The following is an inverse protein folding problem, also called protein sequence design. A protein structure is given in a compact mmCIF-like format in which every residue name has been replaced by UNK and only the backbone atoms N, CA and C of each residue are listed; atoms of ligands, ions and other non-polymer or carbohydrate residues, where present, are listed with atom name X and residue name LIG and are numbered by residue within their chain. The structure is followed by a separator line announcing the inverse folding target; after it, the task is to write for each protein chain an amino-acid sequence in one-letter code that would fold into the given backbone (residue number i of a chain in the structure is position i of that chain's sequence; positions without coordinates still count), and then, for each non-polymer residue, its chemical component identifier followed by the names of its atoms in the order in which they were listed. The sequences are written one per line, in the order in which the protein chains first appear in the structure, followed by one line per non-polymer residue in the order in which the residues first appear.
data_IF_663342010312
#
_entry.id   IF_663342010312
#
_cell.length_a   1.000
_cell.length_b   1.000
_cell.length_c   1.000
_cell.angle_alpha   90.00
_cell.angle_beta   90.00
_cell.angle_gamma   90.00
#
_symmetry.space_group_name_H-M   'P 1'
#
loop_
_entity.id
_entity.type
_entity.pdbx_description
1 polymer ?
#
# COMPACT_ATOMS: atom_id res chain seq x y z
N UNK A 1 -0.13 11.95 5.27
CA UNK A 1 -1.33 11.66 5.91
C UNK A 1 -2.49 13.20 5.35
N UNK A 2 -4.03 12.68 4.87
CA UNK A 2 -4.21 13.73 4.18
C UNK A 2 -5.98 14.00 4.16
N UNK A 3 -6.25 14.94 4.57
CA UNK A 3 -7.83 15.04 4.19
C UNK A 3 -8.69 15.49 3.21
N UNK A 4 -7.83 15.26 1.88
CA UNK A 4 -8.28 15.73 0.75
C UNK A 4 -7.63 17.41 0.62
N UNK A 5 -7.55 17.85 1.71
CA UNK A 5 -7.30 19.32 1.49
C UNK A 5 -6.20 19.49 1.92
N UNK A 6 -5.83 19.07 2.75
CA UNK A 6 -4.23 19.68 3.41
C UNK A 6 -3.44 18.40 3.69
N UNK A 7 -2.18 17.78 3.27
CA UNK A 7 -1.14 17.27 3.05
C UNK A 7 -0.61 17.24 4.65
N UNK A 8 -0.28 16.33 5.15
CA UNK A 8 0.79 16.24 6.51
C UNK A 8 1.69 15.13 6.41
N UNK A 9 2.72 15.03 7.09
CA UNK A 9 3.47 14.12 6.93
C UNK A 9 4.45 14.27 8.40
N UNK A 10 4.53 12.98 9.37
CA UNK A 10 5.34 13.08 10.62
C UNK A 10 6.76 13.23 10.21
N UNK A 11 7.85 13.46 10.68
CA UNK A 11 9.37 13.71 10.94
C UNK A 11 9.46 13.81 12.32
N UNK A 12 10.56 12.92 12.34
CA UNK A 12 11.20 12.88 13.81
C UNK A 12 11.83 13.71 14.50
N UNK A 13 11.93 14.43 15.64
CA UNK A 13 11.92 16.01 15.58
C UNK A 13 13.50 16.63 15.49
N UNK A 14 14.61 15.78 15.68
CA UNK A 14 15.79 16.24 14.93
C UNK A 14 16.10 16.61 13.40
N UNK A 15 14.97 15.73 12.97
CA UNK A 15 15.22 16.14 11.38
C UNK A 15 14.32 17.51 10.72
N UNK A 16 13.73 17.86 11.50
CA UNK A 16 12.63 18.83 11.52
C UNK A 16 13.39 20.07 10.83
N UNK A 17 14.64 20.68 10.85
CA UNK A 17 15.29 21.65 9.98
C UNK A 17 15.86 21.26 8.78
N UNK A 18 16.76 19.96 9.01
CA UNK A 18 16.81 19.54 7.49
C UNK A 18 15.38 19.28 6.34
N UNK A 19 14.43 18.69 7.03
CA UNK A 19 13.29 18.65 6.01
C UNK A 19 13.15 19.51 4.94
N UNK A 20 12.60 20.82 6.36
CA UNK A 20 12.44 22.56 5.91
C UNK A 20 13.04 23.31 5.42
N UNK A 21 14.50 23.06 5.15
CA UNK A 21 15.56 23.39 4.42
C UNK A 21 15.91 23.08 3.41
N UNK A 22 15.86 21.60 2.99
CA UNK A 22 16.36 20.72 2.00
C UNK A 22 15.30 20.29 0.46
N UNK A 23 14.02 20.09 1.57
CA UNK A 23 12.98 19.46 0.74
C UNK A 23 12.01 21.19 0.30
N UNK A 24 12.30 21.40 -1.28
CA UNK A 24 11.40 22.40 -1.65
C UNK A 24 10.50 22.07 -2.75
N UNK A 25 11.19 20.79 -2.95
CA UNK A 25 9.87 20.23 -4.33
C UNK A 25 9.65 18.58 -4.06
N UNK A 26 8.52 18.26 -3.96
CA UNK A 26 7.70 16.92 -3.94
C UNK A 26 7.49 16.60 -5.79
N UNK A 27 8.24 15.58 -6.49
CA UNK A 27 8.43 14.84 -7.25
C UNK A 27 8.26 16.26 -8.56
N UNK A 28 7.06 16.71 -8.98
CA UNK A 28 7.40 18.24 -10.39
C UNK A 28 6.49 19.57 -9.40
N UNK A 29 5.71 19.31 -8.30
CA UNK A 29 4.76 19.98 -7.22
C UNK A 29 6.54 21.08 -6.43
N UNK A 30 6.93 22.62 -6.72
CA UNK A 30 7.42 22.86 -5.25
C UNK A 30 6.17 23.21 -4.22
N UNK A 31 6.85 22.87 -2.87
CA UNK A 31 6.53 22.66 -1.50
C UNK A 31 7.31 23.68 -0.20
N UNK A 32 6.58 23.75 0.46
CA UNK A 32 6.53 24.89 1.59
C UNK A 32 5.97 23.78 2.68
N UNK A 33 6.89 23.85 3.80
CA UNK A 33 6.60 22.75 5.34
C UNK A 33 6.28 24.01 6.29
N UNK A 34 5.17 23.66 7.00
CA UNK A 34 5.25 24.57 8.44
C UNK A 34 5.23 23.52 9.04
N UNK A 35 5.54 23.94 10.50
CA UNK A 35 5.34 22.91 11.96
C UNK A 35 4.14 23.25 12.27
N UNK A 36 3.32 21.87 12.47
CA UNK A 36 2.29 21.56 13.00
C UNK A 36 2.30 21.24 14.41
N UNK A 37 1.91 21.36 15.65
CA UNK A 37 1.46 20.63 16.84
C UNK A 37 1.17 19.59 16.45
N UNK A 38 0.89 18.09 17.15
CA UNK A 38 1.12 16.89 17.01
C UNK A 38 -0.48 16.86 17.25
N UNK A 39 -0.76 17.58 18.03
CA UNK A 39 -2.70 17.37 18.50
C UNK A 39 -3.52 17.58 17.04
N UNK A 40 -2.88 18.77 16.22
CA UNK A 40 -3.36 19.33 15.06
C UNK A 40 -3.72 18.45 13.78
N UNK A 41 -3.46 16.75 14.16
CA UNK A 41 -3.30 16.01 12.87
C UNK A 41 -4.34 16.05 12.05
N UNK A 42 -4.60 16.11 10.84
CA UNK A 42 -5.54 15.59 10.06
C UNK A 42 -6.37 14.43 10.29
N UNK A 43 -7.70 14.27 10.33
CA UNK A 43 -8.04 12.53 10.13
C UNK A 43 -8.05 12.85 8.82
N UNK A 44 -7.26 11.34 8.09
CA UNK A 44 -7.20 10.79 6.95
C UNK A 44 -8.99 10.62 6.20
N UNK A 45 -8.60 10.98 5.24
CA UNK A 45 -9.68 10.69 4.29
C UNK A 45 -9.45 9.28 3.78
N UNK A 46 -10.36 8.35 4.19
CA UNK A 46 -10.08 6.81 3.95
C UNK A 46 -10.52 6.25 2.88
N UNK A 47 -10.17 5.86 1.39
CA UNK A 47 -10.36 5.55 0.70
C UNK A 47 -10.57 3.83 0.20
N UNK A 48 -9.54 3.48 1.53
CA UNK A 48 -9.82 1.76 1.12
C UNK A 48 -11.86 1.18 1.33
N UNK A 49 -11.78 0.25 0.51
CA UNK A 49 -12.96 -0.48 0.49
C UNK A 49 -12.62 -1.83 0.41
N UNK A 50 -13.69 -2.07 1.61
CA UNK A 50 -13.56 -3.80 1.83
C UNK A 50 -13.44 -4.27 0.88
N UNK A 51 -12.94 -5.94 0.85
CA UNK A 51 -12.74 -6.16 -0.75
C UNK A 51 -12.58 -8.09 0.17
N UNK A 52 -13.99 -8.66 -0.09
CA UNK A 52 -14.20 -10.11 0.70
C UNK A 52 -13.94 -11.05 -0.82
N UNK A 53 -12.90 -12.21 -0.67
CA UNK A 53 -12.76 -13.10 -1.77
C UNK A 53 -11.92 -14.73 -1.31
N UNK A 54 -12.77 -15.77 -1.78
CA UNK A 54 -12.12 -17.10 -1.46
C UNK A 54 -11.08 -17.37 -2.44
N UNK A 55 -9.74 -18.24 -1.85
CA UNK A 55 -8.68 -18.48 -2.30
C UNK A 55 -8.40 -19.98 -1.63
N UNK A 56 -7.63 -20.84 -2.69
CA UNK A 56 -7.32 -22.28 -2.52
C UNK A 56 -6.14 -21.98 -1.82
N UNK A 57 -5.16 -20.83 -1.59
CA UNK A 57 -4.10 -21.08 -1.05
C UNK A 57 -3.70 -19.28 -1.30
N UNK A 58 -3.55 -18.79 0.43
CA UNK A 58 -3.11 -17.25 0.78
C UNK A 58 -1.74 -16.86 -0.41
N UNK A 59 -1.49 -16.90 -1.51
CA UNK A 59 -0.39 -17.03 -2.68
C UNK A 59 -0.30 -15.41 -3.38
N UNK A 60 0.80 -14.43 -3.14
CA UNK A 60 0.64 -13.06 -3.98
C UNK A 60 -0.15 -13.38 -5.34
N UNK A 61 0.38 -14.11 -5.91
CA UNK A 61 -0.71 -14.20 -7.52
C UNK A 61 -1.72 -14.11 -7.42
N UNK A 62 -2.33 -14.96 -6.66
CA UNK A 62 -3.54 -15.31 -6.18
C UNK A 62 -4.62 -13.76 -5.70
N UNK A 63 -3.78 -13.80 -4.75
CA UNK A 63 -4.14 -12.76 -3.96
C UNK A 63 -4.36 -11.34 -4.79
N UNK A 64 -3.52 -10.73 -5.75
CA UNK A 64 -3.10 -9.68 -6.68
C UNK A 64 -4.13 -10.00 -7.79
N UNK A 65 -4.86 -11.05 -8.05
CA UNK A 65 -5.60 -11.49 -9.34
C UNK A 65 -6.69 -10.91 -8.49
N UNK A 66 -7.63 -11.90 -7.40
CA UNK A 66 -8.58 -11.24 -7.26
C UNK A 66 -8.63 -9.91 -6.82
N UNK A 67 -7.73 -9.17 -5.81
CA UNK A 67 -8.09 -7.91 -5.65
C UNK A 67 -7.82 -6.96 -6.14
N UNK A 68 -7.70 -7.41 -8.10
CA UNK A 68 -7.91 -6.37 -8.88
C UNK A 68 -8.23 -6.54 -9.71
N UNK A 69 -9.31 -7.67 -9.68
CA UNK A 69 -10.43 -8.40 -10.88
C UNK A 69 -9.25 -8.33 -12.07
N UNK A 70 -8.06 -9.43 -12.22
CA UNK A 70 -7.27 -9.67 -13.42
C UNK A 70 -7.08 -11.10 -13.43
N UNK A 71 -6.59 -11.67 -14.76
CA UNK A 71 -6.23 -13.01 -14.43
C UNK A 71 -4.57 -13.53 -13.74
N UNK A 72 -4.86 -14.82 -13.14
CA UNK A 72 -4.09 -15.31 -12.70
C UNK A 72 -2.52 -14.91 -13.53
N UNK A 73 -2.48 -15.21 -15.03
CA UNK A 73 -1.47 -15.19 -15.50
C UNK A 73 -0.59 -13.57 -15.40
N UNK A 74 -2.02 -12.70 -15.63
CA UNK A 74 -1.34 -11.40 -15.28
C UNK A 74 -0.83 -11.00 -14.84
N UNK A 75 -1.23 -11.46 -13.31
CA UNK A 75 -0.62 -11.20 -11.75
C UNK A 75 0.54 -11.54 -12.11
N UNK A 76 1.23 -12.59 -12.39
CA UNK A 76 2.52 -13.28 -12.54
C UNK A 76 3.31 -12.49 -12.98
N UNK A 77 2.85 -11.81 -14.56
CA UNK A 77 3.59 -10.94 -15.21
C UNK A 77 4.15 -9.95 -14.77
N UNK A 78 3.22 -9.14 -13.46
CA UNK A 78 3.23 -8.12 -13.28
C UNK A 78 4.37 -8.17 -12.29
N UNK A 79 4.28 -9.28 -11.30
CA UNK A 79 5.15 -9.64 -10.24
C UNK A 79 6.32 -10.27 -10.60
N UNK A 80 6.83 -10.84 -12.18
CA UNK A 80 8.14 -11.31 -12.71
C UNK A 80 8.70 -9.91 -12.86
N UNK A 81 7.88 -8.81 -13.60
CA UNK A 81 8.14 -7.47 -13.91
C UNK A 81 8.90 -6.69 -13.01
N UNK A 82 9.01 -7.04 -11.58
CA UNK A 82 8.88 -6.27 -10.70
C UNK A 82 7.56 -5.07 -10.65
N UNK A 83 6.61 -5.04 -11.09
CA UNK A 83 5.52 -4.00 -10.77
C UNK A 83 5.24 -4.26 -9.27
N UNK A 84 4.96 -5.27 -8.92
CA UNK A 84 4.63 -5.63 -7.34
C UNK A 84 5.92 -5.46 -6.11
N UNK A 85 5.21 -5.04 -5.22
CA UNK A 85 6.00 -4.87 -3.77
C UNK A 85 5.12 -5.23 -2.99
N UNK A 86 5.78 -6.95 -1.98
CA UNK A 86 5.04 -7.09 -0.94
C UNK A 86 6.05 -6.27 0.37
N UNK A 87 5.10 -5.66 1.38
CA UNK A 87 5.53 -4.75 2.40
C UNK A 87 7.05 -3.99 2.22
N UNK A 88 6.66 -3.11 1.01
CA UNK A 88 7.45 -1.96 0.74
C UNK A 88 8.89 -2.80 -0.18
N UNK A 89 9.27 -3.85 -0.30
CA UNK A 89 10.00 -4.61 -0.60
C UNK A 89 9.74 -5.14 -2.18
N UNK A 90 10.55 -5.16 -3.28
CA UNK A 90 10.19 -5.87 -4.86
C UNK A 90 10.35 -7.19 -4.20
N UNK A 91 9.03 -8.04 -5.18
CA UNK A 91 9.10 -9.28 -5.25
C UNK A 91 8.71 -10.32 -6.23
N UNK A 92 9.51 -11.16 -6.51
CA UNK A 92 9.54 -11.51 -8.15
C UNK A 92 8.76 -13.24 -7.83
N UNK A 93 8.61 -13.71 -6.28
CA UNK A 93 8.05 -15.26 -6.18
C UNK A 93 6.77 -14.74 -6.39
N UNK A 94 5.84 -15.03 -7.15
CA UNK A 94 3.90 -15.57 -7.15
C UNK A 94 3.44 -16.25 -6.40
N UNK A 95 4.39 -17.11 -6.20
CA UNK A 95 3.90 -18.17 -4.98
C UNK A 95 4.20 -17.38 -3.55
N UNK A 96 4.94 -16.99 -2.91
CA UNK A 96 4.97 -15.84 -1.78
C UNK A 96 3.81 -15.99 -0.67
N UNK A 97 3.74 -16.55 0.39
CA UNK A 97 2.59 -16.90 0.68
C UNK A 97 2.54 -15.16 1.59
N UNK A 98 1.19 -14.76 1.70
CA UNK A 98 0.78 -13.52 2.31
C UNK A 98 0.18 -13.97 3.70
N UNK A 99 0.58 -12.73 4.90
CA UNK A 99 0.21 -12.76 6.17
C UNK A 99 -0.85 -11.68 5.92
N UNK A 100 -1.46 -12.00 7.26
CA UNK A 100 -2.64 -10.61 7.83
C UNK A 100 -1.76 -9.53 8.06
N UNK A 101 -2.15 -8.44 7.67
CA UNK A 101 -1.61 -7.05 7.88
C UNK A 101 -0.69 -6.78 6.45
N UNK A 102 -0.02 -7.56 6.08
CA UNK A 102 0.66 -7.54 4.45
C UNK A 102 -0.25 -6.49 3.66
N UNK A 103 1.07 -5.24 3.41
CA UNK A 103 0.77 -4.50 2.03
C UNK A 103 1.26 -5.00 0.99
N UNK A 104 0.33 -4.98 -0.12
CA UNK A 104 0.65 -5.44 -1.36
C UNK A 104 0.86 -4.38 -2.44
N UNK A 105 1.67 -3.83 -2.67
CA UNK A 105 1.36 -2.71 -3.63
C UNK A 105 2.02 -2.89 -5.37
N UNK A 106 0.84 -2.64 -6.45
CA UNK A 106 0.78 -3.10 -7.52
C UNK A 106 0.74 -1.70 -8.38
N UNK A 107 2.12 -1.56 -9.13
CA UNK A 107 2.50 -0.39 -9.99
C UNK A 107 0.86 -0.07 -10.70
N UNK A 108 -0.20 0.99 -10.95
CA UNK A 108 -0.94 1.20 -12.27
C UNK A 108 -2.35 0.28 -11.60
N UNK A 109 -2.11 0.03 -10.31
CA UNK A 109 -3.73 -0.63 -9.69
C UNK A 109 -3.85 -0.07 -8.54
N UNK A 110 -2.98 0.12 -7.97
CA UNK A 110 -2.85 0.64 -5.92
C UNK A 110 -2.30 -0.40 -5.09
N UNK A 111 -2.97 -0.53 -3.66
CA UNK A 111 -2.68 -1.25 -2.61
C UNK A 111 -3.62 -1.63 -2.23
N UNK A 112 -3.29 -3.51 -2.17
CA UNK A 112 -4.47 -4.00 -1.25
C UNK A 112 -3.79 -4.18 0.31
N UNK A 113 -4.34 -4.52 1.19
CA UNK A 113 -4.14 -4.85 2.48
C UNK A 113 -4.92 -5.97 3.24
N UNK A 114 -4.08 -6.95 3.24
CA UNK A 114 -4.85 -8.69 4.04
C UNK A 114 -5.35 -7.77 5.60
N UNK A 115 -6.37 -7.72 5.77
CA UNK A 115 -6.95 -7.34 7.18
C UNK A 115 -7.48 -8.51 7.94
N UNK A 116 -8.17 -9.47 7.47
CA UNK A 116 -8.19 -11.03 7.92
C UNK A 116 -8.74 -12.04 7.64
N UNK A 117 -8.34 -13.35 8.30
CA UNK A 117 -8.28 -14.51 7.31
C UNK A 117 -10.13 -15.00 8.22
N UNK A 118 -11.26 -15.06 6.86
CA UNK A 118 -12.37 -15.59 7.61
C UNK A 118 -12.84 -16.76 7.57
N UNK A 119 -11.87 -18.09 7.85
CA UNK A 119 -11.58 -19.43 8.18
C UNK A 119 -11.41 -19.58 6.73
N UNK A 120 -11.79 -21.55 6.46
CA UNK A 120 -11.58 -22.34 5.62
C UNK A 120 -12.83 -23.10 5.29
N UNK A 121 -13.10 -22.95 3.93
CA UNK A 121 -14.29 -23.55 3.79
C UNK A 121 -13.50 -24.70 2.99
N UNK A 122 -14.99 -25.86 3.94
CA UNK A 122 -14.54 -27.33 2.88
C UNK A 122 -14.59 -27.19 1.28
N UNK A 123 -13.49 -27.44 0.80
CA UNK A 123 -13.10 -27.98 -0.64
C UNK A 123 -14.51 -29.22 -0.67
N UNK A 124 -15.62 -28.79 -1.52
CA UNK A 124 -16.22 -30.24 -1.99
C UNK A 124 -15.96 -30.73 -3.19
#
# INVERSE_FOLDING_TARGET
ITDGDIWQFFVAAHMQDWVTSNVDKIGRVGVHFTEHPLADYVTPENDWEPLNFSVSALRLDTVVAHGFNISRQRAKTLIQGGKVRLNFGESDAPDAEIATSDIISVRGFGRLRLDEILGESKKR
#
